data_IF_275294036920
#
_entry.id   IF_275294036920
#
_cell.length_a   1.000
_cell.length_b   1.000
_cell.length_c   1.000
_cell.angle_alpha   90.00
_cell.angle_beta   90.00
_cell.angle_gamma   90.00
#
_symmetry.space_group_name_H-M   'P 1'
#
loop_
_entity.id
_entity.type
_entity.pdbx_description
1 polymer ?
#
# COMPACT_ATOMS: atom_id res chain seq x y z
N UNK A 1 13.15 -15.33 0.16
CA UNK A 1 14.09 -15.59 0.73
C UNK A 1 15.29 -14.95 1.10
N UNK A 2 16.39 -14.95 0.47
CA UNK A 2 17.52 -14.52 0.41
C UNK A 2 17.22 -12.66 0.33
N UNK A 3 16.77 -12.67 -1.06
CA UNK A 3 15.97 -10.99 -0.98
C UNK A 3 15.02 -10.37 -0.13
N UNK A 4 14.28 -10.90 0.53
CA UNK A 4 13.62 -10.53 1.49
C UNK A 4 14.54 -10.35 2.86
N UNK A 5 15.37 -11.03 3.27
CA UNK A 5 16.54 -10.65 4.22
C UNK A 5 17.42 -9.61 4.12
N UNK A 6 18.07 -9.61 2.77
CA UNK A 6 18.76 -8.22 2.25
C UNK A 6 17.71 -6.93 2.52
N UNK A 7 16.98 -7.50 2.58
CA UNK A 7 15.69 -6.17 2.51
C UNK A 7 15.04 -5.79 3.66
N UNK A 8 15.35 -6.68 4.85
CA UNK A 8 15.09 -6.78 6.08
C UNK A 8 15.98 -6.03 7.00
N UNK A 9 17.65 -6.27 6.27
CA UNK A 9 18.78 -5.71 6.76
C UNK A 9 19.01 -4.39 6.24
N UNK A 10 18.56 -3.98 5.11
CA UNK A 10 18.84 -2.67 4.78
C UNK A 10 18.32 -1.31 4.45
N UNK A 11 16.39 -2.11 4.96
CA UNK A 11 15.62 -1.13 5.45
C UNK A 11 15.94 -0.41 6.92
N UNK A 12 15.80 0.79 6.46
CA UNK A 12 15.92 1.40 8.05
C UNK A 12 14.47 1.79 8.58
N UNK A 13 14.31 1.01 9.67
CA UNK A 13 12.78 1.12 10.42
C UNK A 13 13.14 0.96 11.79
N UNK A 14 11.98 1.80 12.53
CA UNK A 14 12.01 2.07 13.88
C UNK A 14 12.31 0.79 14.71
N UNK A 15 12.81 0.47 15.85
CA UNK A 15 12.61 -0.52 16.56
C UNK A 15 11.61 -1.49 17.00
N UNK A 16 10.21 -0.60 16.76
CA UNK A 16 8.99 -0.89 17.46
C UNK A 16 8.43 -1.96 16.22
N UNK A 17 8.90 -1.13 15.00
CA UNK A 17 8.68 -1.80 13.64
C UNK A 17 9.11 -3.06 13.18
N UNK A 18 10.18 -3.45 13.39
CA UNK A 18 11.08 -4.48 13.66
C UNK A 18 10.09 -5.51 14.32
N UNK A 19 10.42 -5.16 16.28
CA UNK A 19 10.46 -6.16 17.24
C UNK A 19 8.53 -6.61 17.28
N UNK A 20 8.03 -5.82 16.59
CA UNK A 20 6.57 -6.64 16.56
C UNK A 20 5.91 -6.82 15.18
N UNK A 21 7.30 -7.13 14.23
CA UNK A 21 7.25 -8.00 13.14
C UNK A 21 6.41 -7.66 11.65
N UNK A 22 5.85 -5.96 12.18
CA UNK A 22 5.65 -5.15 10.66
C UNK A 22 6.44 -5.14 9.73
N UNK A 23 7.60 -4.75 9.98
CA UNK A 23 8.28 -4.57 8.80
C UNK A 23 8.88 -5.98 7.75
N UNK A 24 9.11 -6.83 8.90
CA UNK A 24 8.76 -8.64 8.07
C UNK A 24 8.13 -8.71 7.39
N UNK A 25 6.39 -8.31 7.81
CA UNK A 25 5.19 -8.45 7.31
C UNK A 25 4.84 -7.76 5.50
N UNK A 26 5.47 -6.86 5.48
CA UNK A 26 5.44 -5.78 4.74
C UNK A 26 6.63 -6.52 3.36
N UNK A 27 7.60 -6.34 3.86
CA UNK A 27 8.54 -7.33 2.80
C UNK A 27 7.87 -8.60 2.46
N UNK A 28 7.17 -9.16 2.92
CA UNK A 28 6.74 -10.38 2.90
C UNK A 28 5.78 -10.22 1.92
N UNK A 29 4.84 -9.50 1.94
CA UNK A 29 3.76 -9.00 0.59
C UNK A 29 4.60 -8.31 -0.40
N UNK A 30 5.55 -7.44 0.16
CA UNK A 30 6.53 -7.05 -1.82
C UNK A 30 6.78 -7.76 -1.93
N UNK A 31 7.54 -8.82 -1.91
CA UNK A 31 7.91 -9.99 -2.23
C UNK A 31 7.00 -10.88 -2.75
N UNK A 32 5.93 -11.14 -2.36
CA UNK A 32 4.57 -11.82 -2.93
C UNK A 32 4.07 -11.64 -4.13
N UNK A 33 3.53 -9.74 -4.05
CA UNK A 33 3.04 -9.39 -4.69
C UNK A 33 4.02 -9.65 -6.07
N UNK A 34 5.26 -8.85 -6.26
CA UNK A 34 6.36 -9.58 -7.32
C UNK A 34 6.43 -10.75 -7.77
N UNK A 35 5.91 -11.64 -6.88
CA UNK A 35 6.49 -13.37 -7.62
C UNK A 35 5.21 -13.98 -8.00
N UNK A 36 3.93 -13.27 -7.46
CA UNK A 36 2.72 -13.69 -7.77
C UNK A 36 1.95 -12.53 -8.91
N UNK A 37 2.59 -11.55 -9.24
CA UNK A 37 2.31 -10.24 -10.06
C UNK A 37 1.12 -10.80 -11.17
N UNK A 38 1.12 -11.75 -11.71
CA UNK A 38 0.20 -12.09 -12.71
C UNK A 38 -0.88 -12.50 -12.23
N UNK A 39 -0.98 -13.26 -11.26
CA UNK A 39 -2.04 -14.21 -10.28
C UNK A 39 -2.97 -12.80 -10.15
N UNK A 40 -2.15 -12.38 -9.24
CA UNK A 40 -2.61 -10.95 -8.31
C UNK A 40 -3.50 -9.83 -9.45
N UNK A 41 -2.56 -9.75 -10.56
CA UNK A 41 -3.47 -8.64 -11.65
C UNK A 41 -4.87 -8.34 -11.60
N UNK A 42 -5.49 -9.43 -12.11
CA UNK A 42 -6.92 -9.45 -11.53
C UNK A 42 -7.88 -9.05 -10.56
N UNK A 43 -7.15 -9.15 -9.28
CA UNK A 43 -7.70 -9.11 -7.92
C UNK A 43 -7.21 -7.58 -7.72
N UNK A 44 -5.92 -6.74 -8.34
CA UNK A 44 -5.81 -5.41 -7.73
C UNK A 44 -6.13 -4.65 -8.53
N UNK A 45 -7.01 -4.81 -10.08
CA UNK A 45 -7.14 -4.15 -10.88
C UNK A 45 -8.90 -4.06 -10.38
N UNK A 46 -9.46 -4.88 -9.98
CA UNK A 46 -10.94 -5.22 -9.52
C UNK A 46 -10.71 -4.16 -8.13
N UNK A 47 -9.59 -4.41 -6.84
CA UNK A 47 -9.63 -3.41 -6.43
C UNK A 47 -9.79 -1.74 -6.93
N UNK A 48 -8.84 -1.89 -7.28
CA UNK A 48 -8.41 -0.26 -7.88
C UNK A 48 -9.50 0.79 -8.41
N UNK A 49 -11.00 -0.51 -9.12
CA UNK A 49 -11.77 -0.09 -9.88
C UNK A 49 -12.93 0.10 -9.29
N UNK A 50 -12.83 -0.64 -7.94
CA UNK A 50 -13.94 -0.50 -7.08
C UNK A 50 -13.87 0.85 -6.02
N UNK A 51 -12.51 1.01 -5.85
CA UNK A 51 -12.19 2.13 -5.18
C UNK A 51 -12.37 3.67 -6.00
N UNK A 52 -12.07 3.49 -7.61
CA UNK A 52 -12.14 4.37 -8.15
C UNK A 52 -13.82 4.71 -7.89
N UNK A 53 -14.71 4.10 -8.25
CA UNK A 53 -15.82 4.12 -8.62
C UNK A 53 -16.52 4.52 -7.18
N UNK A 54 -15.96 4.48 -6.21
CA UNK A 54 -16.63 4.76 -4.60
C UNK A 54 -15.64 6.08 -4.74
N UNK A 55 -14.65 6.43 -4.88
CA UNK A 55 -14.36 8.25 -5.02
C UNK A 55 -15.23 8.72 -5.48
N UNK A 56 -15.64 8.55 -6.96
CA UNK A 56 -16.39 9.18 -7.98
C UNK A 56 -17.92 9.52 -7.70
N UNK A 57 -18.11 8.79 -6.42
CA UNK A 57 -19.56 8.85 -5.94
C UNK A 57 -19.44 9.97 -4.65
N UNK A 58 -18.57 10.12 -4.33
CA UNK A 58 -18.35 11.25 -3.50
C UNK A 58 -18.52 12.83 -4.01
N UNK A 59 -19.95 13.17 -3.43
CA UNK A 59 -19.90 14.74 -3.71
C UNK A 59 -19.37 15.80 -4.01
N UNK A 60 -18.28 15.35 -2.30
CA UNK A 60 -17.30 16.65 -2.32
C UNK A 60 -16.02 15.97 -2.66
N UNK A 61 -14.76 16.17 -3.01
CA UNK A 61 -13.20 16.17 -3.47
C UNK A 61 -12.70 16.29 -2.75
N UNK A 62 -12.68 16.70 -1.18
CA UNK A 62 -11.77 17.56 -1.24
C UNK A 62 -10.56 16.79 -0.08
N UNK A 63 -10.92 15.77 0.98
CA UNK A 63 -9.91 15.37 1.69
C UNK A 63 -10.56 13.29 2.02
N UNK A 64 -9.26 12.70 1.06
CA UNK A 64 -9.46 11.15 1.30
C UNK A 64 -8.34 10.83 2.46
N UNK A 65 -8.75 9.57 3.11
CA UNK A 65 -8.01 9.14 4.13
C UNK A 65 -7.65 7.66 3.58
N UNK A 66 -6.64 7.11 3.24
CA UNK A 66 -6.64 5.67 3.24
C UNK A 66 -5.63 4.68 4.66
N UNK A 67 -6.39 4.36 5.17
CA UNK A 67 -6.02 3.78 6.81
C UNK A 67 -5.44 2.21 6.40
N UNK A 68 -4.38 2.00 6.69
CA UNK A 68 -3.30 0.67 6.27
C UNK A 68 -2.99 0.79 4.88
N UNK A 69 -2.13 2.16 4.62
CA UNK A 69 -1.72 2.44 3.40
C UNK A 69 -0.55 1.81 3.15
N UNK A 70 0.17 0.95 3.60
CA UNK A 70 1.64 0.58 3.54
C UNK A 70 2.73 0.03 2.70
N UNK A 71 1.72 -0.81 1.57
CA UNK A 71 2.39 -0.91 0.35
C UNK A 71 1.57 -0.19 -0.51
N UNK A 72 0.90 0.53 -0.39
CA UNK A 72 -0.49 0.94 -1.57
C UNK A 72 -0.57 0.06 -2.61
N UNK A 73 -0.64 -1.54 -2.72
CA UNK A 73 -0.55 -1.82 -3.96
C UNK A 73 -2.15 -2.17 -4.62
N UNK A 74 -3.29 -1.88 -4.14
CA UNK A 74 -4.51 -2.17 -4.40
C UNK A 74 -5.18 -0.66 -4.63
N UNK A 75 -3.67 0.13 -3.86
CA UNK A 75 -4.68 2.09 -3.82
C UNK A 75 -4.34 2.34 -5.11
N UNK A 76 -4.95 2.77 -5.78
CA UNK A 76 -5.41 3.82 -7.16
C UNK A 76 -4.79 5.70 -6.98
N UNK A 77 -3.28 5.56 -6.07
CA UNK A 77 -3.20 7.01 -5.79
C UNK A 77 -2.82 7.96 -6.64
N UNK A 78 -2.61 7.63 -7.51
CA UNK A 78 -2.79 9.07 -9.27
C UNK A 78 -4.19 9.01 -9.15
N UNK A 79 -5.32 8.18 -9.36
CA UNK A 79 -6.67 8.21 -9.53
C UNK A 79 -7.40 9.02 -8.40
N UNK A 80 -6.60 8.83 -7.47
CA UNK A 80 -7.50 9.57 -5.72
C UNK A 80 -7.07 10.51 -5.79
N UNK A 81 -5.61 11.24 -6.68
CA UNK A 81 -4.73 12.98 -6.20
C UNK A 81 -5.64 13.39 -7.20
N UNK A 82 -6.06 13.03 -8.14
CA UNK A 82 -6.50 14.11 -9.32
C UNK A 82 -8.48 14.00 -9.02
N UNK A 83 -8.34 13.54 -7.77
CA UNK A 83 -9.98 13.69 -7.55
C UNK A 83 -10.13 14.03 -5.94
N UNK A 84 -8.76 14.37 -5.13
CA UNK A 84 -8.86 15.01 -3.78
C UNK A 84 -7.68 16.05 -3.97
N UNK A 85 -8.52 17.01 -3.08
CA UNK A 85 -7.52 18.13 -2.15
C UNK A 85 -6.60 17.62 -1.72
N UNK A 86 -6.75 16.69 -0.82
CA UNK A 86 -5.57 16.27 0.33
C UNK A 86 -5.83 15.01 0.18
N UNK A 87 -4.68 14.04 0.09
CA UNK A 87 -4.56 12.44 0.69
C UNK A 87 -3.81 12.44 2.08
N UNK A 88 -4.45 11.86 2.72
CA UNK A 88 -3.71 11.17 4.13
C UNK A 88 -3.35 10.00 3.94
N UNK A 89 -2.43 9.47 3.81
CA UNK A 89 -1.30 8.04 4.19
C UNK A 89 -1.21 7.42 5.24
N UNK A 90 -2.14 6.91 6.09
CA UNK A 90 -2.28 6.35 7.84
C UNK A 90 -1.54 5.42 7.31
N UNK A 91 -0.56 4.87 7.96
CA UNK A 91 0.07 3.17 8.40
C UNK A 91 0.68 3.49 9.27
N UNK A 92 1.43 2.23 10.53
CA UNK A 92 2.53 2.12 11.24
C UNK A 92 3.71 2.89 10.82
N UNK A 93 4.02 2.04 9.64
CA UNK A 93 4.73 2.12 8.87
C UNK A 93 5.30 2.28 7.53
N UNK A 94 5.10 3.26 6.82
CA UNK A 94 6.02 3.63 5.43
C UNK A 94 7.62 2.67 4.69
N UNK A 95 7.20 1.68 4.13
CA UNK A 95 8.89 1.85 3.90
C UNK A 95 9.13 2.59 2.99
N UNK A 96 10.58 2.69 2.89
CA UNK A 96 11.31 3.63 1.63
C UNK A 96 11.19 3.40 0.96
#
# INVERSE_FOLDING_TARGET
MLGELWRYWTTFAPERVRKFGYLQRLIAVEFRAKRCAEAWEPHLRNCRHMIIKAADLCERQGTCVVIGSGLLLEVPLSALASRFDHIYLVDIFHMP
#
